data_IF_307648201355
#
_entry.id   IF_307648201355
#
_cell.length_a   1.000
_cell.length_b   1.000
_cell.length_c   1.000
_cell.angle_alpha   90.00
_cell.angle_beta   90.00
_cell.angle_gamma   90.00
#
_symmetry.space_group_name_H-M   'P 1'
#
loop_
_entity.id
_entity.type
_entity.pdbx_description
1 polymer ?
#
# COMPACT_ATOMS: atom_id res chain seq x y z
N UNK A 1 18.70 -53.12 45.12
CA UNK A 1 18.18 -52.63 46.17
C UNK A 1 17.79 -50.63 45.31
N UNK A 2 16.79 -50.14 46.42
CA UNK A 2 16.14 -49.72 45.33
C UNK A 2 16.35 -47.64 45.23
N UNK A 3 15.25 -47.07 44.34
CA UNK A 3 15.17 -46.14 44.66
C UNK A 3 14.20 -45.11 43.65
N UNK A 4 12.90 -45.69 43.85
CA UNK A 4 11.82 -44.70 42.92
C UNK A 4 12.45 -43.25 43.75
N UNK A 5 11.65 -42.32 42.64
CA UNK A 5 11.31 -40.77 43.33
C UNK A 5 10.50 -40.90 41.97
N UNK A 6 9.55 -41.27 41.91
CA UNK A 6 7.71 -40.51 41.22
C UNK A 6 7.87 -39.33 41.43
N UNK A 7 8.41 -38.07 40.60
CA UNK A 7 8.15 -37.00 40.27
C UNK A 7 6.86 -37.13 39.46
N UNK A 8 6.01 -36.48 40.38
CA UNK A 8 4.32 -36.65 39.94
C UNK A 8 4.68 -35.07 38.82
N UNK A 9 4.32 -35.24 37.48
CA UNK A 9 4.32 -33.89 36.77
C UNK A 9 2.65 -33.81 37.09
N UNK A 10 2.40 -32.94 37.82
CA UNK A 10 0.55 -32.43 38.70
C UNK A 10 0.56 -31.42 36.95
N UNK A 11 -0.20 -32.30 35.92
CA UNK A 11 -1.35 -31.25 34.93
C UNK A 11 -1.47 -29.95 36.09
N UNK A 12 -0.88 -28.94 35.64
CA UNK A 12 -1.46 -27.38 35.72
C UNK A 12 -1.70 -26.76 35.11
N UNK A 13 -3.14 -26.69 35.41
CA UNK A 13 -4.63 -26.43 34.59
C UNK A 13 -3.94 -25.04 34.49
N UNK A 14 -4.17 -24.62 33.06
CA UNK A 14 -4.17 -23.54 32.96
C UNK A 14 -5.22 -22.73 33.02
N UNK A 15 -5.47 -22.24 34.24
CA UNK A 15 -6.51 -21.15 34.63
C UNK A 15 -6.49 -19.78 34.25
N UNK A 16 -7.60 -19.13 33.16
CA UNK A 16 -7.38 -17.64 33.17
C UNK A 16 -6.14 -16.90 33.20
N UNK A 17 -5.61 -15.75 32.33
CA UNK A 17 -4.74 -15.32 32.18
C UNK A 17 -6.13 -13.85 31.77
N UNK A 18 -5.55 -12.65 32.76
CA UNK A 18 -6.81 -12.14 32.67
C UNK A 18 -5.88 -11.02 32.16
N UNK A 19 -7.16 -10.61 30.85
CA UNK A 19 -6.93 -9.63 29.74
C UNK A 19 -6.49 -8.00 30.48
N UNK A 20 -5.56 -7.54 30.36
CA UNK A 20 -5.59 -6.44 30.25
C UNK A 20 -6.38 -4.95 29.73
N UNK A 21 -7.22 -5.16 30.33
CA UNK A 21 -8.39 -4.05 29.66
C UNK A 21 -8.74 -3.21 30.90
N UNK A 22 -8.16 -2.40 31.26
CA UNK A 22 -8.97 -0.87 32.47
C UNK A 22 -9.37 -0.38 31.68
N UNK A 23 -10.97 -0.21 32.26
CA UNK A 23 -11.66 0.71 31.73
C UNK A 23 -11.80 2.20 31.69
N UNK A 24 -12.64 3.00 31.19
CA UNK A 24 -12.87 4.57 31.20
C UNK A 24 -13.46 4.49 32.75
N UNK A 25 -13.72 5.90 32.72
CA UNK A 25 -14.06 6.61 33.83
C UNK A 25 -14.31 8.15 33.09
N UNK A 26 -15.56 8.77 33.43
CA UNK A 26 -16.59 8.65 34.17
C UNK A 26 -18.09 9.67 33.60
N UNK A 27 -19.38 8.65 34.26
CA UNK A 27 -20.50 9.46 34.46
C UNK A 27 -21.38 9.97 33.43
N UNK A 28 -22.29 9.48 32.90
CA UNK A 28 -23.59 10.10 32.41
C UNK A 28 -24.81 10.40 33.46
N UNK A 29 -25.40 11.18 32.99
CA UNK A 29 -27.56 11.31 33.41
C UNK A 29 -27.71 12.94 33.33
N UNK A 30 -27.96 13.33 32.33
CA UNK A 30 -29.45 13.78 31.68
C UNK A 30 -30.77 14.31 32.78
N UNK A 31 -31.15 15.18 32.67
CA UNK A 31 -32.75 15.73 33.14
C UNK A 31 -32.81 16.53 32.04
N UNK A 32 -33.97 16.19 31.20
CA UNK A 32 -34.47 17.46 30.17
C UNK A 32 -35.90 18.18 30.86
N UNK A 33 -35.80 19.37 30.40
CA UNK A 33 -36.89 20.27 30.56
C UNK A 33 -37.07 20.96 30.08
N UNK A 34 -38.46 21.29 29.18
CA UNK A 34 -38.52 21.84 27.75
C UNK A 34 -39.03 23.29 28.26
N UNK A 35 -39.09 24.84 27.48
CA UNK A 35 -40.04 25.59 27.15
C UNK A 35 -40.00 26.67 27.96
N UNK A 36 -40.57 28.17 28.15
CA UNK A 36 -40.98 28.90 26.36
C UNK A 36 -40.43 29.79 26.43
N UNK A 37 -40.57 29.97 25.40
CA UNK A 37 -40.84 31.96 24.51
C UNK A 37 -40.38 33.30 24.43
N UNK A 38 -39.57 33.04 23.44
CA UNK A 38 -39.98 34.82 22.84
C UNK A 38 -39.67 35.10 21.32
N UNK A 39 -40.84 34.91 20.78
CA UNK A 39 -40.69 35.46 19.47
C UNK A 39 -40.52 37.13 18.82
N UNK A 40 -39.55 37.69 18.51
CA UNK A 40 -39.81 39.23 18.35
C UNK A 40 -39.20 39.16 16.89
N UNK A 41 -39.96 39.56 15.97
CA UNK A 41 -39.97 39.91 14.13
C UNK A 41 -39.50 40.94 13.88
N UNK A 42 -37.92 41.11 13.62
CA UNK A 42 -38.52 42.25 12.30
C UNK A 42 -36.94 42.65 12.10
N UNK A 43 -36.77 42.63 10.60
CA UNK A 43 -35.18 43.36 10.55
C UNK A 43 -35.12 42.67 8.80
N UNK A 44 -35.39 42.89 7.59
CA UNK A 44 -34.38 42.93 6.75
C UNK A 44 -33.09 43.63 6.53
N UNK A 45 -31.90 43.34 6.33
CA UNK A 45 -31.58 43.64 5.41
C UNK A 45 -30.50 42.85 4.12
N UNK A 46 -30.55 42.64 2.60
CA UNK A 46 -29.88 42.28 1.92
C UNK A 46 -28.03 43.08 1.74
N UNK A 47 -27.60 42.62 1.74
CA UNK A 47 -26.14 42.87 0.72
C UNK A 47 -24.39 41.47 0.97
N UNK A 48 -24.37 41.27 0.09
CA UNK A 48 -23.06 40.65 -0.17
C UNK A 48 -23.12 39.28 -0.62
N UNK A 49 -23.27 38.84 -1.75
CA UNK A 49 -22.28 37.97 -2.62
C UNK A 49 -20.75 38.12 -2.34
N UNK A 50 -20.65 37.19 -1.82
CA UNK A 50 -18.80 37.38 -1.66
C UNK A 50 -18.59 35.78 -2.56
N UNK A 51 -18.42 35.87 -3.89
CA UNK A 51 -18.03 34.83 -4.74
C UNK A 51 -16.51 34.65 -3.78
N UNK A 52 -16.17 33.57 -2.66
CA UNK A 52 -15.35 32.76 -2.63
C UNK A 52 -15.01 32.11 -3.73
N UNK A 53 -14.41 32.30 -4.74
CA UNK A 53 -13.72 31.03 -5.40
C UNK A 53 -12.90 30.49 -4.49
N UNK A 54 -13.26 29.16 -4.27
CA UNK A 54 -12.29 28.14 -3.99
C UNK A 54 -11.20 28.33 -4.85
N UNK A 55 -9.79 28.78 -4.63
CA UNK A 55 -8.77 28.31 -5.47
C UNK A 55 -8.32 26.87 -4.94
N UNK A 56 -8.88 25.83 -5.70
CA UNK A 56 -8.54 24.35 -5.74
C UNK A 56 -7.37 24.65 -5.91
N UNK A 57 -6.11 24.31 -4.18
CA UNK A 57 -5.03 24.40 -4.55
C UNK A 57 -4.50 23.63 -5.60
N UNK A 58 -3.07 24.44 -6.56
CA UNK A 58 -2.92 23.35 -7.24
C UNK A 58 -1.76 22.07 -6.82
N UNK A 59 -2.35 20.95 -7.57
CA UNK A 59 -2.07 19.32 -6.72
C UNK A 59 -0.92 19.86 -7.78
N UNK A 60 0.28 19.78 -6.79
CA UNK A 60 1.82 19.79 -6.85
C UNK A 60 1.58 18.21 -7.69
N UNK A 61 1.96 17.47 -9.15
CA UNK A 61 2.23 16.29 -9.30
C UNK A 61 3.82 15.91 -9.14
N UNK A 62 3.48 14.98 -8.02
CA UNK A 62 4.13 14.47 -6.94
C UNK A 62 4.66 13.56 -8.37
N UNK A 63 6.06 13.70 -8.70
CA UNK A 63 7.03 12.43 -9.63
C UNK A 63 6.87 10.86 -9.26
N UNK A 64 6.09 10.27 -9.57
CA UNK A 64 5.45 8.86 -9.38
C UNK A 64 6.64 7.91 -9.10
N UNK A 65 7.84 8.53 -9.87
CA UNK A 65 8.89 7.29 -9.91
C UNK A 65 9.76 8.75 -9.38
N UNK A 66 10.89 8.34 -8.30
CA UNK A 66 12.11 9.26 -7.51
C UNK A 66 13.17 8.38 -7.61
N UNK A 67 14.92 8.82 -7.75
CA UNK A 67 15.62 8.14 -7.37
C UNK A 67 16.29 8.87 -6.17
N UNK A 68 16.37 7.67 -5.31
CA UNK A 68 17.22 7.78 -4.04
C UNK A 68 18.10 8.19 -3.46
N UNK A 69 19.16 9.20 -3.02
CA UNK A 69 20.42 9.30 -2.61
C UNK A 69 21.08 8.43 -2.57
N UNK A 70 22.26 8.07 -2.88
CA UNK A 70 23.22 6.86 -2.93
C UNK A 70 22.87 6.15 -4.31
N UNK A 71 22.93 6.39 -5.04
CA UNK A 71 22.58 5.94 -6.94
C UNK A 71 23.97 5.96 -7.07
N UNK A 72 24.62 5.39 -7.74
CA UNK A 72 25.34 5.13 -8.32
C UNK A 72 24.80 4.71 -9.99
N UNK A 73 25.71 5.14 -11.40
CA UNK A 73 25.44 4.24 -12.24
C UNK A 73 25.02 2.84 -12.67
N UNK A 74 25.41 2.07 -12.02
CA UNK A 74 25.56 0.57 -11.46
C UNK A 74 24.77 0.46 -10.77
N UNK A 75 24.16 0.64 -9.47
CA UNK A 75 23.58 0.74 -8.47
C UNK A 75 22.45 1.78 -8.06
N UNK A 76 21.41 1.60 -8.33
CA UNK A 76 20.40 3.19 -8.12
C UNK A 76 19.23 2.02 -7.64
N UNK A 77 18.94 3.04 -6.05
CA UNK A 77 17.07 2.75 -5.12
C UNK A 77 16.47 3.73 -6.08
N UNK A 78 14.93 3.32 -6.66
CA UNK A 78 13.91 3.68 -6.86
C UNK A 78 12.58 3.87 -5.91
N UNK A 79 12.16 4.99 -5.53
CA UNK A 79 10.83 5.22 -5.10
C UNK A 79 10.11 4.94 -5.67
N UNK A 80 9.00 4.44 -5.66
CA UNK A 80 7.56 4.09 -6.45
C UNK A 80 6.18 5.34 -5.29
N UNK A 81 5.82 5.96 -5.68
CA UNK A 81 4.48 6.38 -5.32
C UNK A 81 3.29 5.64 -6.11
N UNK A 82 2.42 5.28 -4.20
CA UNK A 82 1.59 5.05 -4.62
C UNK A 82 1.07 3.54 -5.40
N UNK A 83 2.61 2.77 -5.32
CA UNK A 83 2.33 1.31 -5.84
C UNK A 83 2.89 0.39 -4.84
N UNK A 84 3.25 -0.75 -4.87
CA UNK A 84 2.72 -1.67 -3.45
C UNK A 84 3.99 -3.19 -4.31
N UNK A 85 3.17 -4.07 -3.52
CA UNK A 85 3.44 -5.88 -3.93
C UNK A 85 3.16 -6.53 -5.54
N UNK A 86 2.02 -6.05 -5.82
CA UNK A 86 2.01 -6.22 -7.16
C UNK A 86 2.49 -5.84 -8.20
N UNK A 87 3.01 -4.68 -8.55
CA UNK A 87 3.72 -3.78 -9.39
C UNK A 87 5.71 -4.70 -8.72
N UNK A 88 5.74 -4.43 -7.31
CA UNK A 88 6.96 -4.87 -7.16
C UNK A 88 7.97 -6.27 -7.26
N UNK A 89 6.66 -7.02 -7.38
CA UNK A 89 6.98 -8.63 -7.64
C UNK A 89 6.92 -8.95 -8.83
N UNK A 90 6.09 -8.29 -9.53
CA UNK A 90 6.52 -9.09 -10.74
C UNK A 90 7.64 -8.03 -12.05
N UNK A 91 8.04 -6.57 -11.23
CA UNK A 91 9.10 -5.66 -11.58
C UNK A 91 10.10 -6.71 -11.12
N UNK A 92 10.41 -7.09 -10.06
CA UNK A 92 11.12 -8.07 -9.74
C UNK A 92 12.09 -9.45 -10.15
N UNK A 93 10.85 -9.70 -10.68
CA UNK A 93 10.63 -11.27 -11.46
C UNK A 93 11.18 -10.81 -12.85
N UNK A 94 10.73 -9.98 -13.57
CA UNK A 94 11.37 -9.45 -14.83
C UNK A 94 12.63 -9.10 -14.87
N UNK A 95 12.94 -8.27 -14.44
CA UNK A 95 14.35 -7.48 -13.68
C UNK A 95 15.43 -8.58 -13.80
N UNK A 96 14.72 -9.49 -13.11
CA UNK A 96 15.75 -10.88 -12.80
C UNK A 96 16.17 -11.63 -13.58
N UNK A 97 15.16 -11.85 -14.86
CA UNK A 97 15.69 -12.44 -15.91
C UNK A 97 16.65 -11.76 -16.77
N UNK A 98 16.85 -10.25 -16.77
CA UNK A 98 18.02 -9.73 -17.39
C UNK A 98 19.71 -10.22 -17.29
N UNK A 99 20.20 -11.29 -18.45
CA UNK A 99 21.55 -11.35 -17.72
C UNK A 99 21.98 -10.45 -17.13
N UNK A 100 21.97 -9.29 -17.43
CA UNK A 100 22.93 -7.56 -17.24
C UNK A 100 22.89 -6.69 -15.81
N UNK A 101 21.46 -7.80 -15.24
CA UNK A 101 21.52 -7.50 -14.26
C UNK A 101 21.82 -8.50 -12.82
N UNK A 102 23.07 -7.98 -11.69
CA UNK A 102 22.77 -8.43 -10.72
C UNK A 102 22.34 -9.24 -9.49
N UNK A 103 21.65 -7.79 -9.41
CA UNK A 103 20.87 -7.82 -8.35
C UNK A 103 19.46 -7.08 -8.10
N UNK A 104 18.05 -7.69 -7.48
CA UNK A 104 16.74 -6.65 -8.06
C UNK A 104 16.01 -7.15 -6.54
N UNK A 105 15.84 -6.83 -6.00
CA UNK A 105 15.08 -6.80 -4.63
C UNK A 105 14.31 -5.29 -4.66
N UNK A 106 12.79 -5.52 -4.03
CA UNK A 106 11.56 -4.51 -3.83
C UNK A 106 12.10 -4.56 -2.14
N UNK A 107 11.27 -3.54 -1.38
CA UNK A 107 10.45 -3.28 -0.09
C UNK A 107 9.93 -2.03 -0.09
N UNK A 108 8.55 -2.81 0.82
CA UNK A 108 7.80 -1.99 1.28
C UNK A 108 8.12 -1.02 2.64
N UNK A 109 8.60 0.08 3.15
CA UNK A 109 9.00 0.37 4.26
C UNK A 109 8.38 0.42 5.41
N UNK A 110 7.44 0.74 5.22
CA UNK A 110 5.68 0.13 6.41
C UNK A 110 4.41 0.35 5.37
N UNK A 111 3.65 -0.96 5.87
CA UNK A 111 2.45 -1.05 5.17
C UNK A 111 1.44 -0.12 5.01
N UNK A 112 1.54 0.54 5.70
CA UNK A 112 0.52 2.27 5.98
C UNK A 112 0.69 2.96 5.20
N UNK A 113 1.99 2.92 4.34
CA UNK A 113 2.54 4.23 3.67
C UNK A 113 2.33 3.29 2.49
N UNK A 114 2.04 3.85 1.33
CA UNK A 114 1.78 3.40 -0.53
C UNK A 114 2.67 3.96 -0.86
N UNK A 115 4.30 3.76 -0.31
CA UNK A 115 5.22 3.68 -1.06
C UNK A 115 6.30 2.30 -1.63
N UNK A 116 7.10 2.42 -2.48
CA UNK A 116 7.51 1.00 -2.73
C UNK A 116 9.03 1.14 -3.44
N UNK A 117 10.05 0.84 -2.49
CA UNK A 117 11.63 0.75 -2.82
C UNK A 117 11.88 -0.09 -3.70
N UNK A 118 12.84 -0.06 -4.78
CA UNK A 118 13.24 -0.97 -5.65
C UNK A 118 15.05 -0.70 -6.02
N UNK A 119 15.93 -1.60 -5.16
CA UNK A 119 16.94 -1.32 -5.44
C UNK A 119 17.45 -2.60 -6.49
N UNK A 120 18.37 -2.02 -7.77
CA UNK A 120 18.64 -2.42 -8.58
C UNK A 120 20.45 -2.19 -8.89
N UNK A 121 20.93 -3.37 -8.86
CA UNK A 121 22.85 -3.39 -9.04
C UNK A 121 22.54 -3.97 -10.50
N UNK A 122 23.25 -3.52 -11.58
CA UNK A 122 23.80 -3.99 -12.54
C UNK A 122 24.96 -4.24 -12.90
N UNK A 123 25.14 -5.27 -14.28
CA UNK A 123 26.98 -5.66 -14.11
C UNK A 123 27.78 -4.55 -14.94
N UNK A 124 28.72 -4.42 -15.23
CA UNK A 124 29.79 -3.65 -15.63
C UNK A 124 28.98 -3.75 -17.52
N UNK A 125 28.53 -2.54 -17.81
CA UNK A 125 27.93 -2.59 -18.91
C UNK A 125 26.63 -1.98 -19.44
N UNK A 126 25.61 -1.79 -18.14
CA UNK A 126 24.08 -1.42 -18.21
C UNK A 126 24.10 -0.45 -17.09
N UNK A 127 23.46 0.67 -17.20
CA UNK A 127 23.23 1.59 -15.95
C UNK A 127 21.67 0.70 -15.54
N UNK A 128 21.85 1.36 -13.96
CA UNK A 128 20.44 0.91 -13.60
C UNK A 128 19.19 1.26 -14.28
N UNK A 129 19.32 2.42 -14.66
CA UNK A 129 18.29 3.52 -14.97
C UNK A 129 17.75 2.36 -16.58
N UNK A 130 18.19 2.51 -17.83
CA UNK A 130 18.50 1.39 -18.51
C UNK A 130 17.93 -0.01 -18.27
N UNK A 131 18.27 -0.56 -17.42
CA UNK A 131 17.16 -1.93 -16.83
C UNK A 131 16.31 -1.90 -16.10
N UNK A 132 15.91 -0.72 -15.69
CA UNK A 132 14.39 -0.19 -14.85
C UNK A 132 13.66 -0.52 -16.14
N UNK A 133 13.95 0.40 -17.41
CA UNK A 133 13.15 1.03 -18.85
C UNK A 133 13.18 -0.23 -19.21
N UNK A 134 13.94 -1.31 -19.83
CA UNK A 134 13.93 -2.13 -20.36
C UNK A 134 12.71 -3.58 -19.49
N UNK A 135 13.01 -3.39 -18.37
CA UNK A 135 12.15 -4.49 -17.14
C UNK A 135 11.06 -3.76 -17.28
N UNK A 136 10.57 -2.82 -17.50
CA UNK A 136 9.07 -1.94 -17.33
C UNK A 136 8.87 -2.37 -19.03
N UNK A 137 8.94 -2.19 -20.13
CA UNK A 137 8.94 -2.48 -21.54
C UNK A 137 8.50 -4.22 -21.26
N UNK A 138 9.51 -5.01 -21.03
CA UNK A 138 9.54 -6.55 -20.96
C UNK A 138 8.37 -6.99 -20.37
N UNK A 139 7.60 -6.29 -19.14
CA UNK A 139 6.91 -6.36 -18.30
C UNK A 139 5.29 -6.40 -19.33
N UNK A 140 5.14 -5.08 -20.12
CA UNK A 140 4.38 -4.39 -21.36
C UNK A 140 4.29 -5.44 -22.12
N UNK A 141 5.01 -6.15 -22.71
CA UNK A 141 5.02 -6.88 -23.82
C UNK A 141 4.81 -8.02 -23.54
N UNK A 142 4.94 -8.63 -22.51
CA UNK A 142 4.15 -9.77 -21.87
C UNK A 142 3.00 -9.84 -21.16
N UNK A 143 2.75 -8.51 -21.03
CA UNK A 143 0.66 -8.29 -20.77
C UNK A 143 0.30 -8.50 -21.85
N UNK A 144 0.82 -8.26 -23.10
CA UNK A 144 0.15 -8.17 -24.33
C UNK A 144 -0.17 -9.33 -24.93
N UNK A 145 1.18 -10.47 -25.02
CA UNK A 145 1.38 -11.84 -25.74
C UNK A 145 0.25 -12.55 -24.51
N UNK A 146 -0.08 -12.53 -23.36
CA UNK A 146 -1.12 -13.19 -22.38
C UNK A 146 -2.19 -12.92 -22.73
N UNK A 147 -2.81 -11.76 -23.25
CA UNK A 147 -3.55 -10.80 -23.42
C UNK A 147 -4.48 -11.38 -24.61
N UNK A 148 -3.37 -10.83 -25.75
CA UNK A 148 -3.71 -11.74 -26.85
C UNK A 148 -4.04 -13.60 -26.91
N UNK A 149 -3.00 -14.38 -26.30
CA UNK A 149 -3.53 -15.40 -26.28
C UNK A 149 -4.69 -15.68 -25.37
N UNK A 150 -4.91 -14.91 -24.32
CA UNK A 150 -6.14 -14.83 -23.70
C UNK A 150 -7.51 -14.81 -24.52
N UNK A 151 -7.41 -13.32 -25.78
CA UNK A 151 -8.67 -13.27 -26.48
C UNK A 151 -9.06 -14.68 -27.23
N UNK A 152 -7.79 -15.20 -28.30
CA UNK A 152 -7.75 -16.13 -29.12
C UNK A 152 -8.52 -17.22 -28.66
N UNK A 153 -7.99 -17.80 -27.25
CA UNK A 153 -8.48 -19.31 -27.09
C UNK A 153 -9.96 -18.67 -26.62
N UNK A 154 -10.41 -17.55 -26.01
CA UNK A 154 -11.70 -17.14 -25.68
C UNK A 154 -12.84 -16.95 -26.90
N UNK A 155 -12.42 -16.78 -28.02
CA UNK A 155 -13.32 -16.76 -29.15
C UNK A 155 -13.16 -18.01 -29.96
N UNK A 156 -11.95 -18.67 -29.85
CA UNK A 156 -12.40 -20.03 -30.07
C UNK A 156 -13.29 -21.25 -29.40
N UNK A 157 -13.51 -21.02 -28.31
CA UNK A 157 -14.23 -21.24 -27.40
C UNK A 157 -16.20 -21.05 -27.98
N UNK A 158 -15.91 -19.63 -27.74
CA UNK A 158 -17.53 -19.13 -27.96
C UNK A 158 -17.57 -19.70 -29.38
N UNK A 159 -16.87 -19.83 -30.27
CA UNK A 159 -17.10 -20.51 -31.87
C UNK A 159 -17.45 -22.34 -31.36
N UNK A 160 -17.07 -22.44 -30.45
CA UNK A 160 -17.07 -23.87 -30.02
C UNK A 160 -18.59 -24.38 -29.59
N UNK A 161 -19.06 -23.39 -28.86
CA UNK A 161 -20.50 -23.06 -27.90
C UNK A 161 -21.84 -22.80 -28.53
N UNK A 162 -21.81 -22.00 -29.81
CA UNK A 162 -22.62 -21.80 -30.35
C UNK A 162 -23.08 -22.69 -31.52
#
# INVERSE_FOLDING_TARGET
>A
MPGKTDVKQEDTAMEDAPSSAQKPTTAESQDGDAEPMQEDDAGENAAGEGDVAEEEPDEEEVPKVRILPGSTPTAASFEFTKEGHTLGSALRYIIMKNPDVEFCAYSIPHPSENKMNVRIQTYEGTTATAALEKGLQDLEDLCDVVTDEFWTARNKFNESQA
#
